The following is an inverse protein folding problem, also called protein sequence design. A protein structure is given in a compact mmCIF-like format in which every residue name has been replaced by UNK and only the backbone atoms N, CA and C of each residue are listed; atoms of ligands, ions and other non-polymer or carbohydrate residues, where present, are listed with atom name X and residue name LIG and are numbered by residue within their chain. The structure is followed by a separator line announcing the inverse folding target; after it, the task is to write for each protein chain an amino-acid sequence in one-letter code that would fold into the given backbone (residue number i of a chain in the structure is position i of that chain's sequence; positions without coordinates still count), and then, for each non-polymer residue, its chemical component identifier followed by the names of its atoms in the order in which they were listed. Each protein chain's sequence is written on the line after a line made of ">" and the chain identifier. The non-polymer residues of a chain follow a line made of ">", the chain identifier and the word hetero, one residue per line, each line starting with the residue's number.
data_IF_438128111414
#
_entry.id   IF_438128111414
#
_cell.length_a   1.000
_cell.length_b   1.000
_cell.length_c   1.000
_cell.angle_alpha   90.00
_cell.angle_beta   90.00
_cell.angle_gamma   90.00
#
_symmetry.space_group_name_H-M   'P 1'
#
loop_
_entity.id
_entity.type
_entity.pdbx_description
1 polymer ?
#
# COMPACT_ATOMS: atom_id res chain seq x y z
N UNK A 1 -0.36 -10.11 1.01
CA UNK A 1 0.87 -9.32 1.21
C UNK A 1 2.29 -9.69 0.15
N UNK A 2 2.63 -10.26 -0.87
CA UNK A 2 3.37 -10.09 -1.80
C UNK A 2 3.12 -8.95 -2.95
N UNK A 3 2.33 -9.47 -3.65
CA UNK A 3 1.64 -7.66 -4.25
C UNK A 3 1.68 -6.86 -3.56
N UNK A 4 1.39 -6.14 -2.75
CA UNK A 4 1.44 -4.96 -2.12
C UNK A 4 2.81 -5.10 -2.02
N UNK A 5 3.52 -5.69 -1.39
CA UNK A 5 5.37 -5.22 -1.04
C UNK A 5 5.81 -5.04 -2.36
N UNK A 6 5.02 -5.73 -3.42
CA UNK A 6 5.96 -4.88 -5.00
C UNK A 6 5.09 -4.04 -5.56
N UNK A 7 3.92 -3.64 -4.95
CA UNK A 7 3.16 -2.34 -5.89
C UNK A 7 4.36 -1.04 -5.02
N UNK A 8 4.40 -1.13 -3.56
CA UNK A 8 4.80 -0.69 -2.64
C UNK A 8 6.57 0.38 -2.87
N UNK A 9 7.16 -0.57 -4.32
CA UNK A 9 8.27 -0.33 -4.42
C UNK A 9 8.68 0.30 -5.38
N UNK A 10 8.92 1.80 -4.64
CA UNK A 10 9.38 3.00 -5.57
C UNK A 10 7.74 4.04 -5.68
N UNK A 11 7.16 3.62 -4.84
CA UNK A 11 5.99 4.65 -4.17
C UNK A 11 6.52 5.53 -3.56
N UNK A 12 5.03 6.55 -3.35
CA UNK A 12 5.21 7.69 -2.59
C UNK A 12 5.85 7.73 -0.72
N UNK A 13 4.75 6.73 -0.66
CA UNK A 13 5.10 6.37 0.72
C UNK A 13 6.59 5.46 1.14
N UNK A 14 7.48 4.79 -0.05
CA UNK A 14 8.69 4.85 0.06
C UNK A 14 9.43 5.66 0.01
N UNK A 15 9.22 6.98 -0.57
CA UNK A 15 10.00 8.19 -0.65
C UNK A 15 9.91 8.50 0.40
N UNK A 16 8.60 9.00 1.11
CA UNK A 16 8.16 9.54 2.27
C UNK A 16 8.95 8.95 3.55
N UNK A 17 9.16 7.50 3.72
CA UNK A 17 9.93 6.67 4.29
C UNK A 17 11.19 6.80 4.58
N UNK A 18 12.01 7.09 3.26
CA UNK A 18 13.51 7.97 3.14
C UNK A 18 13.76 9.24 3.54
N UNK A 19 12.56 10.46 3.25
CA UNK A 19 13.05 11.40 3.47
C UNK A 19 12.82 11.41 5.57
N UNK A 20 12.02 10.86 5.91
CA UNK A 20 11.42 10.84 7.57
C UNK A 20 13.09 9.92 7.84
N UNK A 21 13.34 9.00 7.39
CA UNK A 21 14.86 8.42 7.63
C UNK A 21 16.15 9.15 7.63
N UNK A 22 15.82 10.30 6.78
CA UNK A 22 17.15 10.48 6.45
C UNK A 22 17.10 12.05 7.39
N UNK A 23 16.22 12.68 7.72
CA UNK A 23 15.76 13.41 8.55
C UNK A 23 16.28 13.28 9.71
N UNK A 24 15.33 12.46 10.70
CA UNK A 24 15.01 12.07 12.05
C UNK A 24 16.10 11.23 11.99
N UNK A 25 16.39 9.75 11.37
CA UNK A 25 17.78 8.93 12.22
C UNK A 25 17.26 8.49 13.20
N UNK A 26 15.28 7.91 13.38
CA UNK A 26 14.74 6.97 14.57
C UNK A 26 14.14 6.31 13.70
N UNK A 27 15.08 5.22 13.57
CA UNK A 27 14.40 4.21 12.47
C UNK A 27 13.02 3.44 13.23
N UNK A 28 12.89 3.14 14.76
CA UNK A 28 12.01 2.55 15.70
C UNK A 28 10.47 3.41 15.54
N UNK A 29 10.86 4.31 16.11
CA UNK A 29 9.68 5.31 15.80
C UNK A 29 9.02 5.32 14.41
N UNK A 30 9.57 5.82 13.30
CA UNK A 30 9.53 5.84 12.46
C UNK A 30 8.56 4.58 11.89
N UNK A 31 9.47 3.14 12.34
CA UNK A 31 8.55 2.38 11.54
C UNK A 31 7.21 1.69 12.63
N UNK A 32 7.16 1.79 13.66
CA UNK A 32 5.95 2.11 14.59
C UNK A 32 4.91 2.86 14.03
N UNK A 33 5.14 4.19 13.86
CA UNK A 33 4.37 4.66 13.05
C UNK A 33 3.79 4.27 11.36
N UNK A 34 4.52 3.65 10.68
CA UNK A 34 4.45 3.23 9.36
C UNK A 34 3.23 2.13 9.65
N UNK A 35 3.48 1.54 10.91
CA UNK A 35 3.06 0.17 11.11
C UNK A 35 1.30 0.40 11.90
N UNK A 36 1.08 1.61 12.71
CA UNK A 36 0.03 1.84 13.21
C UNK A 36 -0.45 2.82 12.13
N UNK A 37 -0.16 3.40 11.30
CA UNK A 37 -0.71 4.34 10.12
C UNK A 37 -1.31 3.14 9.03
N UNK A 38 -0.64 2.74 8.64
CA UNK A 38 -0.99 1.34 7.50
C UNK A 38 -2.04 0.30 8.39
N UNK A 39 -1.72 -0.06 9.61
CA UNK A 39 -2.73 -0.82 9.71
C UNK A 39 -4.29 -0.13 10.44
N UNK A 40 -4.07 1.24 10.34
CA UNK A 40 -5.62 1.81 10.97
C UNK A 40 -6.01 2.01 9.06
N UNK A 41 -5.44 2.33 8.22
CA UNK A 41 -5.76 2.84 7.22
C UNK A 41 -6.02 2.07 5.85
N UNK A 42 -5.68 0.31 6.46
CA UNK A 42 -6.26 -1.04 5.98
C UNK A 42 -7.30 -1.58 6.27
N UNK A 43 -7.41 -1.21 7.89
CA UNK A 43 -8.56 -2.17 8.60
C UNK A 43 -9.65 -1.67 7.82
N UNK A 44 -9.74 0.66 7.79
CA UNK A 44 -10.92 1.08 7.20
C UNK A 44 -11.20 0.30 6.11
N UNK A 45 -9.83 0.26 4.98
CA UNK A 45 -10.06 -0.01 3.64
C UNK A 45 -10.87 -1.38 3.56
N UNK A 46 -10.31 -2.57 4.27
CA UNK A 46 -11.01 -3.72 4.62
C UNK A 46 -12.04 -4.14 4.52
N UNK A 47 -12.29 -3.42 5.38
CA UNK A 47 -14.11 -3.17 5.96
C UNK A 47 -15.01 -2.46 5.00
N UNK A 48 -14.57 -1.45 4.90
CA UNK A 48 -15.60 -0.87 3.15
C UNK A 48 -15.40 -2.33 2.36
N UNK A 49 -14.62 -3.14 1.47
CA UNK A 49 -14.50 -4.00 1.22
C UNK A 49 -15.40 -5.68 1.46
N UNK A 50 -15.29 -5.78 2.46
CA UNK A 50 -16.70 -6.83 3.06
C UNK A 50 -17.16 -6.74 2.96
N UNK A 51 -18.15 -5.31 3.21
CA UNK A 51 -19.35 -3.97 3.25
C UNK A 51 -19.89 -4.38 1.59
N UNK A 52 -18.73 -4.05 0.55
CA UNK A 52 -19.01 -4.42 -0.48
C UNK A 52 -19.37 -5.71 -1.24
N UNK A 53 -18.59 -6.60 -0.73
CA UNK A 53 -18.76 -8.02 -0.77
C UNK A 53 -20.29 -8.42 -0.28
N UNK A 54 -20.94 -7.67 0.68
CA UNK A 54 -21.82 -8.40 1.29
C UNK A 54 -23.35 -7.56 0.38
N UNK A 55 -23.18 -6.51 -0.24
CA UNK A 55 -23.83 -6.04 -1.39
C UNK A 55 -24.18 -6.94 -2.25
N UNK A 56 -23.53 -6.93 -2.91
CA UNK A 56 -23.25 -7.87 -4.02
C UNK A 56 -23.04 -8.98 -4.69
N UNK A 57 -24.02 -9.42 -5.76
CA UNK A 57 -24.15 -10.51 -6.20
C UNK A 57 -22.37 -11.13 -6.76
N UNK A 58 -22.22 -12.50 -6.71
CA UNK A 58 -21.17 -12.91 -6.90
C UNK A 58 -20.92 -12.55 -8.06
N UNK A 59 -21.67 -12.48 -9.14
CA UNK A 59 -21.21 -12.55 -10.61
C UNK A 59 -21.06 -10.81 -10.81
N UNK A 60 -21.44 -9.83 -10.10
CA UNK A 60 -21.21 -8.75 -10.22
C UNK A 60 -19.96 -8.17 -9.56
N UNK A 61 -19.55 -9.09 -8.43
CA UNK A 61 -18.43 -9.13 -7.69
C UNK A 61 -17.15 -9.15 -8.64
N UNK A 62 -17.50 -10.29 -9.09
CA UNK A 62 -16.80 -10.61 -9.62
C UNK A 62 -16.08 -9.42 -10.96
N UNK A 63 -17.09 -9.11 -11.37
CA UNK A 63 -16.68 -8.24 -12.66
C UNK A 63 -16.11 -6.72 -12.00
N UNK A 64 -16.58 -6.59 -11.14
CA UNK A 64 -16.29 -4.88 -10.37
C UNK A 64 -14.36 -5.82 -9.94
N UNK A 65 -14.30 -6.55 -9.17
CA UNK A 65 -13.02 -6.81 -8.73
C UNK A 65 -12.10 -7.35 -9.84
N UNK A 66 -12.80 -7.68 -10.72
CA UNK A 66 -11.72 -7.88 -11.77
C UNK A 66 -10.95 -6.73 -12.69
N UNK A 67 -12.24 -6.06 -13.20
CA UNK A 67 -12.02 -4.94 -13.81
C UNK A 67 -11.54 -3.66 -12.63
N UNK A 68 -11.62 -3.71 -11.31
CA UNK A 68 -10.75 -2.82 -10.78
C UNK A 68 -9.38 -3.49 -10.44
N UNK A 69 -8.79 -4.58 -10.36
CA UNK A 69 -7.69 -5.04 -10.77
C UNK A 69 -6.64 -4.63 -11.83
N UNK A 70 -7.48 -4.68 -12.61
CA UNK A 70 -6.64 -4.30 -14.02
C UNK A 70 -6.87 -2.83 -13.99
N UNK A 71 -7.66 -2.34 -13.36
CA UNK A 71 -7.44 -0.19 -13.18
C UNK A 71 -6.15 -0.15 -12.93
N UNK A 72 -6.18 -0.95 -11.28
CA UNK A 72 -4.92 -0.68 -10.51
C UNK A 72 -3.91 -1.32 -11.06
N UNK A 73 -3.65 -2.33 -11.96
CA UNK A 73 -2.40 -2.50 -13.11
C UNK A 73 -1.84 -1.55 -13.47
N UNK A 74 -2.96 -0.69 -14.22
CA UNK A 74 -2.76 0.39 -15.19
C UNK A 74 -2.07 1.11 -14.38
N UNK A 75 -2.58 1.93 -13.57
CA UNK A 75 -1.96 2.91 -12.97
C UNK A 75 -1.20 2.61 -12.22
N UNK A 76 -0.29 1.32 -11.22
CA UNK A 76 0.62 0.79 -10.77
C UNK A 76 2.04 1.15 -11.66
N UNK A 77 1.87 1.48 -12.87
CA UNK A 77 2.86 1.72 -14.14
C UNK A 77 3.07 3.49 -14.01
N UNK A 78 2.11 4.37 -13.49
CA UNK A 78 2.29 5.87 -13.29
C UNK A 78 3.39 5.68 -11.91
N UNK A 79 4.61 6.71 -12.72
CA UNK A 79 5.09 7.16 -11.32
C UNK A 79 4.24 8.19 -10.18
N UNK A 80 4.87 7.55 -8.94
CA UNK A 80 3.68 8.80 -7.76
C UNK A 80 4.82 9.51 -7.69
N UNK A 81 4.29 11.25 -7.14
CA UNK A 81 5.09 12.27 -6.48
C UNK A 81 4.25 12.22 -5.21
N UNK A 82 5.47 12.60 -3.99
CA UNK A 82 5.47 12.99 -3.18
C UNK A 82 4.97 14.42 -2.59
N UNK A 83 3.71 14.92 -2.59
CA UNK A 83 3.80 16.74 -2.62
C UNK A 83 3.49 16.73 -0.78
N UNK A 84 4.39 15.80 0.11
CA UNK A 84 4.23 16.04 1.67
C UNK A 84 5.58 17.06 1.98
N UNK A 85 4.71 18.23 2.58
CA UNK A 85 5.69 19.12 2.80
C UNK A 85 5.70 18.91 5.08
N UNK A 86 6.84 18.47 4.85
CA UNK A 86 7.23 17.82 6.20
C UNK A 86 8.12 18.64 6.54
N UNK A 87 7.57 19.98 6.84
CA UNK A 87 8.11 21.12 7.73
C UNK A 87 7.81 21.18 9.43
N UNK A 88 6.32 20.45 9.06
CA UNK A 88 5.71 20.64 10.75
C UNK A 88 6.50 19.85 12.03
N UNK A 89 6.58 21.16 12.62
CA UNK A 89 7.33 21.48 13.81
C UNK A 89 6.75 20.08 14.74
N UNK A 90 8.45 19.20 15.12
CA UNK A 90 8.52 18.06 15.88
C UNK A 90 7.60 17.84 17.53
N UNK A 91 6.46 19.13 17.56
CA UNK A 91 6.00 18.86 18.94
C UNK A 91 5.81 17.57 19.72
N UNK A 92 5.05 16.78 18.74
CA UNK A 92 4.34 15.27 18.89
C UNK A 92 5.66 13.95 18.62
N UNK A 93 6.42 14.33 18.48
CA UNK A 93 7.62 13.40 18.32
C UNK A 93 7.54 12.39 16.73
N UNK A 94 8.70 11.93 16.44
CA UNK A 94 8.65 11.57 15.44
C UNK A 94 7.92 10.43 15.01
N UNK A 95 7.02 9.57 15.86
CA UNK A 95 6.22 8.39 15.76
C UNK A 95 5.08 9.25 15.10
N UNK A 96 4.23 9.96 15.99
CA UNK A 96 2.83 10.86 15.63
C UNK A 96 2.91 11.25 14.13
N UNK A 97 4.58 12.12 14.07
CA UNK A 97 4.58 12.55 12.69
C UNK A 97 4.29 11.96 11.64
N UNK A 98 4.97 10.63 11.87
CA UNK A 98 5.24 9.61 11.15
C UNK A 98 3.50 8.79 10.80
N UNK A 99 3.32 8.65 11.80
CA UNK A 99 1.63 8.63 11.15
C UNK A 99 0.59 8.88 10.97
N UNK A 100 0.83 9.84 11.02
CA UNK A 100 -0.53 11.35 10.48
C UNK A 100 0.37 11.68 9.16
N UNK A 101 1.26 11.32 8.55
CA UNK A 101 2.11 12.01 7.35
C UNK A 101 1.83 10.20 6.16
N UNK A 102 1.88 8.88 6.99
CA UNK A 102 1.62 7.94 6.43
C UNK A 102 0.53 7.55 6.22
N UNK A 103 -0.54 8.13 7.42
CA UNK A 103 -2.01 7.74 6.77
C UNK A 103 -2.71 8.77 6.22
N UNK A 104 -2.01 9.73 5.71
CA UNK A 104 -2.77 10.73 4.80
C UNK A 104 -1.76 10.51 3.78
N UNK A 105 -0.58 10.00 3.41
CA UNK A 105 -0.17 9.76 1.88
C UNK A 105 -1.08 8.28 1.37
N UNK A 106 -1.00 7.64 2.79
CA UNK A 106 -1.71 6.26 2.29
C UNK A 106 -3.50 6.54 1.60
N UNK A 107 -3.69 7.68 2.02
CA UNK A 107 -5.58 7.96 1.68
C UNK A 107 -5.52 8.08 0.24
N UNK A 108 -6.52 7.04 -0.49
CA UNK A 108 -7.05 7.61 -1.86
C UNK A 108 -5.91 6.59 -2.74
N UNK A 109 -4.98 5.92 -2.06
CA UNK A 109 -3.60 5.08 -2.88
C UNK A 109 -3.89 4.23 -3.37
N UNK A 110 -3.13 3.53 -4.62
CA UNK A 110 -3.34 2.40 -5.34
C UNK A 110 -3.38 1.17 -4.54
N UNK A 111 -2.43 1.03 -3.29
CA UNK A 111 -2.25 -0.26 -2.20
C UNK A 111 -3.66 0.07 -1.70
N UNK A 112 -4.43 1.39 -0.71
CA UNK A 112 -5.42 1.29 -0.11
C UNK A 112 -6.87 0.38 -0.77
N UNK A 113 -6.55 1.09 -2.49
CA UNK A 113 -7.60 0.44 -2.99
C UNK A 113 -7.52 -1.13 -3.05
N UNK A 114 -6.47 -1.20 -3.43
CA UNK A 114 -6.05 -2.61 -3.98
C UNK A 114 -6.90 -3.69 -2.30
N UNK A 115 -5.80 -2.67 -1.42
CA UNK A 115 -6.75 -3.53 0.17
C UNK A 115 -8.26 -3.88 0.12
N UNK A 116 -9.21 -2.87 0.19
CA UNK A 116 -10.95 -3.09 -0.62
C UNK A 116 -11.09 -4.05 -1.39
N UNK A 117 -9.88 -4.07 -2.75
CA UNK A 117 -10.65 -5.20 -3.83
C UNK A 117 -9.90 -6.54 -3.05
N UNK A 118 -8.98 -7.00 -2.58
CA UNK A 118 -8.44 -7.81 -1.62
C UNK A 118 -9.54 -8.02 -0.88
N UNK A 119 -9.96 -7.16 0.09
CA UNK A 119 -11.25 -7.94 0.73
C UNK A 119 -12.21 -8.22 0.89
N UNK A 120 -13.15 -7.55 -0.70
CA UNK A 120 -14.08 -8.11 -1.34
C UNK A 120 -13.88 -9.26 -1.84
N UNK A 121 -12.92 -9.23 -2.37
CA UNK A 121 -12.73 -10.97 -2.72
C UNK A 121 -12.51 -12.10 -2.21
N UNK A 122 -11.71 -12.12 -1.42
CA UNK A 122 -11.54 -13.29 -0.13
C UNK A 122 -12.17 -13.11 0.79
N UNK A 123 -13.09 -12.18 1.43
CA UNK A 123 -13.50 -12.04 2.53
C UNK A 123 -13.15 -12.22 3.53
N UNK A 124 -12.20 -12.11 4.06
CA UNK A 124 -11.27 -12.51 4.96
C UNK A 124 -10.43 -11.55 5.80
N UNK A 125 -11.25 -9.85 5.97
CA UNK A 125 -10.70 -8.94 6.83
C UNK A 125 -9.68 -8.95 7.30
N UNK A 126 -9.14 -9.98 8.69
CA UNK A 126 -7.79 -9.58 9.82
C UNK A 126 -6.96 -10.48 8.49
N UNK A 127 -7.10 -11.31 7.62
CA UNK A 127 -6.07 -11.48 7.00
C UNK A 127 -5.09 -11.30 5.54
N UNK A 128 -6.38 -10.33 5.11
CA UNK A 128 -6.11 -9.07 4.01
C UNK A 128 -5.61 -7.92 4.82
N UNK A 129 -5.88 -7.44 5.95
CA UNK A 129 -5.43 -6.06 6.92
C UNK A 129 -3.88 -6.35 7.19
N UNK A 130 -3.89 -8.17 7.86
CA UNK A 130 -2.56 -7.96 8.33
C UNK A 130 -1.69 -7.90 7.06
N UNK A 131 -2.22 -9.29 6.15
CA UNK A 131 -1.31 -9.59 5.13
C UNK A 131 -0.61 -8.15 3.89
N UNK A 132 -1.21 -7.27 3.86
CA UNK A 132 -1.10 -5.89 2.97
C UNK A 132 -0.77 -4.85 4.02
N UNK A 133 -0.50 -4.75 5.76
CA UNK A 133 0.18 -4.11 6.06
C UNK A 133 1.64 -4.86 6.38
N UNK A 134 1.72 -6.17 6.64
CA UNK A 134 2.89 -6.82 6.33
C UNK A 134 3.97 -6.12 4.59
N UNK A 135 3.03 -6.61 3.82
CA UNK A 135 3.54 -6.11 2.65
C UNK A 135 4.15 -4.55 2.88
N UNK A 136 3.13 -3.68 3.19
CA UNK A 136 3.86 -2.09 3.49
C UNK A 136 5.24 -2.36 4.50
N UNK A 137 5.59 -2.98 5.08
CA UNK A 137 6.07 -3.21 6.45
C UNK A 137 7.95 -3.31 5.70
N UNK A 138 7.22 -5.12 4.78
CA UNK A 138 8.41 -5.39 4.31
C UNK A 138 8.98 -4.39 2.93
N UNK A 139 8.32 -3.13 2.26
CA UNK A 139 8.72 -2.04 1.50
C UNK A 139 9.52 -0.95 2.25
N UNK A 140 8.67 -0.99 3.60
CA UNK A 140 9.15 0.61 3.36
C UNK A 140 10.61 0.44 5.02
N UNK A 141 10.48 -0.50 5.72
CA UNK A 141 11.40 -0.95 6.77
C UNK A 141 13.03 -0.85 6.40
N UNK A 142 13.31 -1.79 5.24
CA UNK A 142 14.48 -1.77 4.89
C UNK A 142 15.20 -0.47 4.30
N UNK A 143 13.95 0.41 3.75
CA UNK A 143 14.28 1.80 3.77
C UNK A 143 14.60 2.79 4.67
N UNK A 144 13.90 2.94 5.41
CA UNK A 144 14.17 3.48 6.82
C UNK A 144 15.60 3.07 7.60
N UNK A 145 16.13 1.70 7.67
CA UNK A 145 17.12 1.48 7.95
C UNK A 145 18.43 2.07 7.14
N UNK A 146 18.58 1.45 5.84
CA UNK A 146 19.13 2.01 5.04
C UNK A 146 19.53 3.29 4.52
N UNK A 147 18.01 4.28 4.93
CA UNK A 147 18.32 5.59 4.49
C UNK A 147 18.60 6.12 3.15
N UNK A 148 19.27 6.96 2.89
CA UNK A 148 19.31 7.43 1.80
C UNK A 148 20.78 6.45 0.54
N UNK A 149 21.14 5.82 1.47
CA UNK A 149 22.50 5.02 0.48
C UNK A 149 21.97 3.79 0.01
N UNK A 150 20.90 3.37 -0.15
CA UNK A 150 19.62 2.05 -0.29
C UNK A 150 19.41 2.52 -1.40
N UNK A 151 18.39 3.89 -1.51
CA UNK A 151 17.44 3.93 -2.79
C UNK A 151 18.11 3.59 -3.61
N UNK A 152 19.28 4.24 -4.06
CA UNK A 152 19.98 4.67 -5.52
C UNK A 152 19.99 2.94 -6.06
N UNK A 153 19.96 1.80 -5.49
CA UNK A 153 20.03 1.17 -5.92
C UNK A 153 18.76 0.17 -6.51
N UNK A 154 17.46 0.46 -6.26
CA UNK A 154 16.36 0.02 -6.76
C UNK A 154 15.96 0.34 -7.96
N UNK A 155 15.64 -0.37 -8.98
CA UNK A 155 15.10 -0.59 -10.09
C UNK A 155 13.87 -0.20 -10.36
N UNK A 156 13.48 0.82 -9.64
CA UNK A 156 11.80 1.64 -10.07
C UNK A 156 10.79 1.12 -11.04
N UNK A 157 11.44 1.14 -11.95
CA UNK A 157 10.82 0.68 -13.28
C UNK A 157 10.47 -0.43 -13.43
N UNK A 158 11.54 -1.64 -13.27
CA UNK A 158 10.91 -2.82 -13.29
C UNK A 158 9.97 -3.37 -12.23
N UNK A 159 10.41 -2.72 -11.11
CA UNK A 159 9.23 -3.48 -9.72
C UNK A 159 7.75 -2.80 -10.56
N UNK A 160 7.24 -1.30 -10.39
CA UNK A 160 6.24 -1.45 -11.21
C UNK A 160 5.85 -1.98 -11.78
N UNK A 161 6.73 -2.52 -13.54
CA UNK A 161 6.41 -3.48 -14.22
C UNK A 161 5.68 -4.62 -13.44
N UNK A 162 6.49 -5.20 -12.61
CA UNK A 162 5.90 -6.37 -12.00
C UNK A 162 4.95 -6.37 -10.97
N UNK A 163 4.65 -5.21 -10.31
CA UNK A 163 3.66 -4.71 -9.72
C UNK A 163 2.36 -4.97 -10.50
N UNK A 164 2.54 -4.18 -11.86
CA UNK A 164 1.68 -4.05 -12.80
C UNK A 164 1.18 -5.06 -13.16
N UNK A 165 2.36 -6.43 -13.28
CA UNK A 165 1.80 -7.79 -14.64
C UNK A 165 0.75 -8.65 -13.28
N UNK A 166 1.09 -8.53 -11.90
CA UNK A 166 0.76 -9.17 -10.49
C UNK A 166 -0.98 -8.35 -10.79
N UNK A 167 -0.61 -7.42 -10.35
CA UNK A 167 -2.36 -7.00 -10.33
C UNK A 167 -3.08 -7.19 -11.60
N UNK A 168 -2.12 -7.53 -13.06
CA UNK A 168 -3.06 -7.95 -14.02
C UNK A 168 -3.61 -9.24 -14.26
N UNK A 169 -2.53 -10.21 -13.56
CA UNK A 169 -3.12 -11.61 -13.24
C UNK A 169 -3.94 -11.88 -12.58
N UNK A 170 -4.06 -11.28 -11.59
CA UNK A 170 -5.05 -11.29 -10.49
C UNK A 170 -6.61 -10.88 -11.03
N UNK A 171 -6.29 -9.97 -11.86
CA UNK A 171 -7.49 -9.52 -12.52
C UNK A 171 -7.89 -10.13 -13.98
N UNK A 172 -7.46 -10.78 -14.41
CA UNK A 172 -7.88 -11.77 -15.56
C UNK A 172 -8.21 -12.91 -14.83
N UNK A 173 -7.40 -13.74 -13.98
CA UNK A 173 -7.45 -14.80 -12.79
C UNK A 173 -9.10 -14.67 -12.33
N UNK A 174 -9.26 -13.45 -11.48
CA UNK A 174 -10.62 -13.08 -11.48
C UNK A 174 -12.10 -13.14 -12.19
N UNK A 175 -11.60 -12.67 -13.65
CA UNK A 175 -12.37 -12.26 -14.31
C UNK A 175 -12.55 -13.65 -15.19
N UNK A 176 -11.58 -14.93 -15.46
CA UNK A 176 -11.87 -15.98 -16.01
C UNK A 176 -12.00 -17.15 -15.39
N UNK A 177 -11.89 -17.37 -14.20
CA UNK A 177 -11.74 -18.28 -13.49
C UNK A 177 -13.09 -18.42 -12.54
N UNK A 178 -13.81 -19.59 -12.48
CA UNK A 178 -15.26 -19.82 -12.02
C UNK A 178 -14.94 -19.35 -10.33
N UNK A 179 -15.70 -18.91 -10.14
CA UNK A 179 -15.38 -19.65 -8.13
C UNK A 179 -16.63 -20.57 -7.90
#
# INVERSE_FOLDING_TARGET
>A
MLVVAVAEVGDKTQLLSLLLAARYRKPAPIILGILVATLANHSVAGALGEWIHALLAPDVLRWIVGGSLLAVAAWALKPDKLDADLRAPTRYGVFVLTCVAFFLAEMGDKTQIATVILAAKYHALALVVVGTTLGMLIANAPVVYLGSAGANRIPFRAVRIGASLLFAAMGLVTLFMAY
#
